data_IF_544195828278
#
_entry.id   IF_544195828278
#
_cell.length_a   1.000
_cell.length_b   1.000
_cell.length_c   1.000
_cell.angle_alpha   90.00
_cell.angle_beta   90.00
_cell.angle_gamma   90.00
#
_symmetry.space_group_name_H-M   'P 1'
#
loop_
_entity.id
_entity.type
_entity.pdbx_description
1 polymer ?
#
# COMPACT_ATOMS: atom_id res chain seq x y z
N UNK A 1 -20.97 7.81 -20.87
CA UNK A 1 -20.26 7.58 -19.10
C UNK A 1 -18.48 8.01 -19.51
N UNK A 2 -17.79 8.77 -18.26
CA UNK A 2 -16.55 9.26 -18.50
C UNK A 2 -15.82 8.48 -17.08
N UNK A 3 -14.85 7.95 -17.65
CA UNK A 3 -13.67 7.30 -16.48
C UNK A 3 -12.47 7.59 -16.93
N UNK A 4 -12.02 8.27 -15.82
CA UNK A 4 -10.30 8.77 -15.80
C UNK A 4 -9.62 7.81 -15.11
N UNK A 5 -8.57 7.44 -16.21
CA UNK A 5 -7.44 5.89 -15.85
C UNK A 5 -5.95 6.47 -15.57
N UNK A 6 -5.38 6.32 -14.64
CA UNK A 6 -3.89 6.77 -14.56
C UNK A 6 -3.71 6.15 -15.57
N UNK A 7 -2.59 7.17 -16.37
CA UNK A 7 -1.51 7.03 -17.17
C UNK A 7 -0.55 8.09 -17.13
N UNK A 8 0.74 7.72 -16.99
CA UNK A 8 2.06 8.35 -17.07
C UNK A 8 1.92 8.63 -15.90
N UNK A 9 1.99 10.56 -15.95
CA UNK A 9 2.35 11.73 -14.59
C UNK A 9 0.74 12.00 -14.40
N UNK A 10 -0.26 11.42 -15.03
CA UNK A 10 -1.50 11.95 -15.85
C UNK A 10 -2.96 10.98 -15.31
N UNK A 11 -3.76 11.75 -16.25
CA UNK A 11 -4.83 11.00 -16.50
C UNK A 11 -5.14 10.85 -17.88
N UNK A 12 -5.59 9.42 -18.27
CA UNK A 12 -6.04 9.28 -19.86
C UNK A 12 -8.25 9.29 -19.96
N UNK A 13 -9.01 10.50 -20.15
CA UNK A 13 -10.18 10.30 -20.33
C UNK A 13 -10.49 9.31 -20.75
N UNK A 14 -11.67 8.23 -20.36
CA UNK A 14 -12.18 7.39 -21.61
C UNK A 14 -13.44 7.75 -21.56
N UNK A 15 -14.32 8.02 -22.61
CA UNK A 15 -15.58 8.49 -22.50
C UNK A 15 -16.61 6.66 -23.44
N UNK A 16 -17.17 6.42 -22.25
CA UNK A 16 -17.64 5.14 -23.03
C UNK A 16 -19.03 5.19 -23.15
N UNK A 17 -19.53 4.48 -24.20
CA UNK A 17 -20.60 4.31 -25.07
C UNK A 17 -22.02 3.87 -23.61
N UNK A 18 -23.07 4.66 -23.88
CA UNK A 18 -23.80 4.09 -22.97
C UNK A 18 -24.79 2.81 -23.05
N UNK A 19 -24.37 2.43 -24.62
CA UNK A 19 -24.69 0.96 -24.94
C UNK A 19 -24.40 -0.29 -24.24
N UNK A 20 -23.11 0.11 -23.69
CA UNK A 20 -22.42 -0.98 -23.38
C UNK A 20 -22.48 -1.51 -21.48
N UNK A 21 -22.93 -2.51 -21.71
CA UNK A 21 -22.87 -3.38 -19.98
C UNK A 21 -21.90 -3.03 -19.53
N UNK A 22 -21.00 -1.84 -18.46
CA UNK A 22 -19.90 -1.40 -17.74
C UNK A 22 -20.00 -1.58 -16.74
N UNK A 23 -19.06 -2.34 -15.84
CA UNK A 23 -18.53 -2.73 -14.73
C UNK A 23 -17.57 -2.29 -14.37
N UNK A 24 -17.50 -0.63 -13.45
CA UNK A 24 -16.44 -0.34 -12.83
C UNK A 24 -16.09 -0.99 -11.34
N UNK A 25 -14.42 -1.55 -11.45
CA UNK A 25 -13.87 -2.10 -10.60
C UNK A 25 -13.32 -1.19 -9.80
N UNK A 26 -13.35 -0.49 -7.89
CA UNK A 26 -12.23 0.53 -7.86
C UNK A 26 -11.57 -0.39 -6.67
N UNK A 27 -10.26 0.22 -6.29
CA UNK A 27 -9.59 -0.15 -5.04
C UNK A 27 -10.95 -0.05 -3.67
N UNK A 28 -10.44 -0.99 -2.46
CA UNK A 28 -11.02 0.22 -1.40
C UNK A 28 -11.02 1.29 -1.26
N UNK A 29 -10.74 2.12 -0.35
CA UNK A 29 -10.50 3.42 0.16
C UNK A 29 -9.48 2.30 1.21
N UNK A 30 -7.99 2.85 0.95
CA UNK A 30 -6.81 2.51 1.90
C UNK A 30 -6.47 4.38 2.34
N UNK A 31 -7.29 4.70 3.85
CA UNK A 31 -6.83 5.79 4.17
C UNK A 31 -5.43 5.65 4.59
N UNK A 32 -5.86 7.14 4.37
CA UNK A 32 -4.12 7.67 4.80
C UNK A 32 -3.57 8.12 6.33
N UNK A 33 -2.58 7.14 6.57
CA UNK A 33 -1.75 7.58 7.94
C UNK A 33 -1.86 9.08 8.34
N UNK A 34 -2.45 9.53 9.30
CA UNK A 34 -2.16 10.75 9.41
C UNK A 34 -1.27 11.06 10.32
N UNK A 35 -0.50 9.92 11.03
CA UNK A 35 1.60 10.29 11.28
C UNK A 35 2.01 8.83 11.06
N UNK A 36 2.85 8.88 9.60
CA UNK A 36 3.27 7.44 9.01
C UNK A 36 4.51 6.85 10.25
N UNK A 37 5.41 8.07 10.81
CA UNK A 37 6.28 7.67 11.77
C UNK A 37 5.74 6.78 12.95
N UNK A 38 4.73 7.44 13.58
CA UNK A 38 4.13 6.43 14.63
C UNK A 38 3.64 5.26 14.13
N UNK A 39 3.16 5.06 12.78
CA UNK A 39 2.32 3.88 12.15
C UNK A 39 3.16 3.03 12.24
N UNK A 40 4.72 3.29 11.81
CA UNK A 40 5.63 2.32 10.99
C UNK A 40 6.39 1.99 13.14
N UNK A 41 6.16 2.93 14.38
CA UNK A 41 7.17 2.47 15.09
C UNK A 41 5.88 1.37 15.73
N UNK A 42 4.66 1.89 15.80
CA UNK A 42 4.04 1.02 16.53
C UNK A 42 3.80 -0.35 15.90
N UNK A 43 3.88 -0.60 14.64
CA UNK A 43 4.33 -2.18 13.96
C UNK A 43 5.14 -2.71 13.96
N UNK A 44 6.22 -2.08 14.59
CA UNK A 44 7.52 -2.86 14.57
C UNK A 44 7.49 -3.12 16.29
N UNK A 45 6.65 -2.53 16.59
CA UNK A 45 6.73 -2.75 18.27
C UNK A 45 5.17 -3.65 18.65
N UNK A 46 4.81 -4.37 17.62
CA UNK A 46 3.20 -5.08 17.73
C UNK A 46 3.38 -6.36 16.79
N UNK A 47 4.60 -6.80 16.63
CA UNK A 47 5.07 -8.06 15.55
C UNK A 47 3.50 -8.80 15.58
N UNK A 48 3.18 -9.54 14.61
CA UNK A 48 2.19 -10.45 13.74
C UNK A 48 2.85 -11.55 14.19
N UNK A 49 2.43 -12.66 14.36
CA UNK A 49 2.98 -14.21 14.20
C UNK A 49 4.65 -14.65 14.57
N UNK A 50 5.16 -13.18 14.95
CA UNK A 50 6.74 -13.86 15.40
C UNK A 50 7.10 -12.83 16.28
N UNK A 51 8.72 -12.94 16.69
CA UNK A 51 9.02 -11.84 17.26
C UNK A 51 9.31 -10.64 17.08
N UNK A 52 10.19 -9.93 17.67
CA UNK A 52 10.70 -8.08 17.70
C UNK A 52 12.03 -8.26 17.06
N UNK A 53 12.03 -7.42 15.99
CA UNK A 53 13.44 -7.27 15.17
C UNK A 53 14.66 -7.14 16.54
N UNK A 54 14.48 -6.82 17.88
CA UNK A 54 15.10 -7.11 18.36
C UNK A 54 15.44 -8.39 19.16
N UNK A 55 14.53 -9.22 19.41
CA UNK A 55 14.95 -10.57 19.68
C UNK A 55 14.88 -11.54 18.82
N UNK A 56 14.84 -10.78 17.39
CA UNK A 56 15.18 -11.67 15.71
C UNK A 56 16.70 -11.67 15.94
N UNK A 57 17.34 -10.30 16.56
CA UNK A 57 18.73 -9.73 16.31
C UNK A 57 19.58 -10.31 17.26
N UNK A 58 18.75 -10.90 18.63
CA UNK A 58 20.13 -11.01 19.61
C UNK A 58 21.22 -11.92 19.22
N UNK A 59 22.14 -11.90 20.09
CA UNK A 59 23.14 -12.81 19.46
C UNK A 59 24.17 -12.23 18.89
N UNK A 60 23.96 -11.36 17.67
CA UNK A 60 25.19 -10.23 17.36
C UNK A 60 25.57 -10.35 16.26
N UNK A 61 24.81 -11.33 15.14
CA UNK A 61 25.06 -11.34 13.64
C UNK A 61 25.08 -10.26 12.38
N UNK A 62 24.92 -10.79 11.24
CA UNK A 62 24.43 -9.91 10.48
C UNK A 62 23.00 -9.95 9.82
N UNK A 63 22.69 -8.40 9.60
CA UNK A 63 21.54 -8.16 8.96
C UNK A 63 21.41 -8.15 7.74
N UNK A 64 20.24 -8.62 7.12
CA UNK A 64 20.21 -7.65 5.53
C UNK A 64 18.62 -7.35 5.73
N UNK A 65 18.55 -6.44 4.77
CA UNK A 65 17.48 -5.73 4.87
C UNK A 65 17.04 -5.15 3.51
N UNK A 66 15.86 -6.28 2.69
CA UNK A 66 15.51 -6.05 1.69
C UNK A 66 14.28 -4.90 0.99
N UNK A 67 15.01 -3.90 0.52
CA UNK A 67 13.76 -2.66 -0.05
C UNK A 67 13.86 -2.63 -1.24
N UNK A 68 12.59 -2.52 -2.18
CA UNK A 68 12.21 -2.36 -3.29
C UNK A 68 12.07 -0.86 -3.74
#
# INVERSE_FOLDING_TARGET
MQVNLNYGRGVLPLTLRDTWDVTIVRKPKMPIQTDPLAAVDRALQNPVGCGTIESLADGGGKVCVLVC
#
